data_IF_547927083795
#
_entry.id   IF_547927083795
#
_cell.length_a   1.000
_cell.length_b   1.000
_cell.length_c   1.000
_cell.angle_alpha   90.00
_cell.angle_beta   90.00
_cell.angle_gamma   90.00
#
_symmetry.space_group_name_H-M   'P 1'
#
loop_
_entity.id
_entity.type
_entity.pdbx_description
1 polymer ?
#
# COMPACT_ATOMS: atom_id res chain seq x y z
N UNK A 1 -11.10 -10.19 -9.04
CA UNK A 1 -10.07 -9.39 -8.22
C UNK A 1 -9.68 -9.58 -6.44
N UNK A 2 -11.02 -9.77 -5.90
CA UNK A 2 -11.59 -10.33 -4.20
C UNK A 2 -10.80 -11.47 -3.78
N UNK A 3 -10.14 -11.22 -2.44
CA UNK A 3 -9.73 -12.24 -1.79
C UNK A 3 -10.25 -12.67 -0.91
N UNK A 4 -10.31 -13.57 0.07
CA UNK A 4 -11.07 -14.38 0.74
C UNK A 4 -10.39 -14.63 2.27
N UNK A 5 -10.55 -13.75 3.03
CA UNK A 5 -9.91 -13.27 4.34
C UNK A 5 -10.17 -14.64 5.59
N UNK A 6 -9.27 -15.46 5.90
CA UNK A 6 -9.50 -16.38 6.68
C UNK A 6 -9.07 -16.08 7.93
N UNK A 7 -10.43 -15.97 9.07
CA UNK A 7 -10.03 -15.14 10.52
C UNK A 7 -8.95 -16.40 11.20
N UNK A 8 -9.30 -17.47 11.14
CA UNK A 8 -8.23 -18.46 12.07
C UNK A 8 -7.13 -18.15 11.55
N UNK A 9 -6.29 -18.33 10.59
CA UNK A 9 -4.98 -18.20 10.05
C UNK A 9 -4.97 -16.88 10.07
N UNK A 10 -5.65 -15.24 10.14
CA UNK A 10 -5.20 -14.36 10.00
C UNK A 10 -4.43 -13.82 8.58
N UNK A 11 -4.79 -14.99 7.23
CA UNK A 11 -4.59 -14.14 5.86
C UNK A 11 -5.19 -14.75 5.01
N UNK A 12 -5.12 -14.19 3.81
CA UNK A 12 -5.92 -13.74 2.90
C UNK A 12 -5.43 -15.10 1.65
N UNK A 13 -6.98 -15.85 0.85
CA UNK A 13 -6.84 -16.52 0.29
C UNK A 13 -7.19 -16.29 -1.24
N UNK A 14 -6.91 -16.82 -2.00
CA UNK A 14 -7.46 -16.97 -3.34
C UNK A 14 -8.99 -17.32 -3.63
N UNK A 15 -9.86 -17.10 -4.77
CA UNK A 15 -11.10 -17.95 -4.67
C UNK A 15 -10.75 -19.03 -5.21
N UNK A 16 -11.24 -20.09 -4.81
CA UNK A 16 -11.84 -21.26 -5.08
C UNK A 16 -11.33 -21.32 -7.30
N UNK A 17 -10.81 -21.93 -7.84
CA UNK A 17 -10.79 -22.08 -9.60
C UNK A 17 -9.77 -20.83 -9.48
N UNK A 18 -9.44 -19.74 -8.99
CA UNK A 18 -8.53 -18.84 -9.36
C UNK A 18 -7.34 -18.70 -8.68
N UNK A 19 -6.38 -18.28 -9.86
CA UNK A 19 -5.01 -17.85 -9.71
C UNK A 19 -4.86 -16.67 -10.23
N UNK A 20 -3.69 -15.85 -9.63
CA UNK A 20 -3.52 -14.65 -9.87
C UNK A 20 -1.87 -14.16 -9.44
N UNK A 21 -0.74 -14.01 -10.43
CA UNK A 21 0.21 -13.37 -11.22
C UNK A 21 0.29 -13.07 -11.19
N UNK A 22 2.38 -12.01 -10.73
CA UNK A 22 2.50 -11.16 -10.85
C UNK A 22 3.50 -10.68 -12.31
N UNK A 23 3.46 -10.24 -13.02
CA UNK A 23 4.45 -10.15 -14.54
C UNK A 23 5.37 -9.26 -13.93
N UNK A 24 6.30 -9.49 -14.88
CA UNK A 24 7.46 -7.96 -15.16
C UNK A 24 8.53 -8.53 -14.26
N UNK A 25 8.01 -8.81 -12.73
CA UNK A 25 9.34 -8.90 -11.97
C UNK A 25 11.05 -9.08 -12.60
N UNK A 26 11.64 -7.84 -11.80
CA UNK A 26 13.22 -7.72 -12.72
C UNK A 26 13.57 -7.01 -14.23
N UNK A 27 11.87 -6.61 -14.62
CA UNK A 27 12.00 -5.52 -15.64
C UNK A 27 10.95 -4.39 -15.08
N UNK A 28 10.55 -3.42 -16.31
CA UNK A 28 10.22 -2.12 -15.64
C UNK A 28 8.93 -1.35 -16.34
N UNK A 29 8.24 -2.54 -17.14
CA UNK A 29 7.01 -2.28 -17.98
C UNK A 29 5.89 -2.13 -17.79
N UNK A 30 5.52 -3.41 -16.02
CA UNK A 30 4.37 -3.58 -15.70
C UNK A 30 4.32 -2.48 -15.10
N UNK A 31 5.37 -1.57 -14.20
CA UNK A 31 5.57 -0.76 -13.14
C UNK A 31 5.45 0.50 -13.87
N UNK A 32 5.91 0.59 -14.66
CA UNK A 32 6.05 1.82 -15.49
C UNK A 32 4.59 2.44 -16.31
N UNK A 33 3.37 1.47 -16.99
CA UNK A 33 2.31 1.44 -17.19
C UNK A 33 1.56 0.03 -16.50
N UNK A 34 0.53 0.64 -15.72
CA UNK A 34 -0.11 -0.35 -15.39
C UNK A 34 -1.34 -1.16 -16.48
N UNK A 35 -1.76 -0.82 -17.79
CA UNK A 35 -2.05 -0.84 -18.78
C UNK A 35 -1.46 -1.42 -19.79
N UNK A 36 -1.54 -2.63 -20.22
CA UNK A 36 -0.33 -2.93 -21.55
C UNK A 36 -0.86 -1.67 -23.11
N UNK A 37 -1.93 -1.55 -22.89
CA UNK A 37 -2.38 -0.36 -24.19
C UNK A 37 -1.94 0.41 -23.49
N UNK A 38 -0.83 1.50 -22.73
CA UNK A 38 -0.40 2.38 -21.96
C UNK A 38 -0.58 3.68 -23.07
N UNK A 39 -2.24 3.77 -22.47
CA UNK A 39 -2.61 4.81 -22.57
C UNK A 39 -2.09 5.93 -21.20
N UNK A 40 -2.36 7.28 -21.46
CA UNK A 40 -2.05 8.09 -20.56
C UNK A 40 -2.49 7.50 -18.94
N UNK A 41 -3.94 7.60 -18.59
CA UNK A 41 -4.23 7.06 -17.75
C UNK A 41 -3.74 5.87 -16.60
N UNK A 42 -2.79 5.38 -17.39
CA UNK A 42 -2.13 4.14 -16.94
C UNK A 42 -0.63 4.15 -17.03
N UNK A 43 -0.45 5.53 -17.40
CA UNK A 43 1.06 5.81 -16.59
C UNK A 43 1.10 5.92 -15.25
N UNK A 44 2.40 5.37 -14.61
CA UNK A 44 3.18 5.52 -13.33
C UNK A 44 4.01 5.81 -12.90
N UNK A 45 5.27 4.78 -13.40
CA UNK A 45 6.47 5.24 -13.04
C UNK A 45 7.46 5.60 -14.69
N UNK A 46 7.07 5.61 -15.89
CA UNK A 46 6.96 5.71 -16.67
C UNK A 46 8.07 6.97 -16.80
N UNK A 47 7.61 8.00 -16.54
CA UNK A 47 8.28 9.12 -16.35
C UNK A 47 9.45 9.21 -15.95
N UNK A 48 9.54 8.81 -14.59
CA UNK A 48 10.55 8.20 -13.65
C UNK A 48 11.92 7.28 -14.18
N UNK A 49 10.91 6.27 -14.96
CA UNK A 49 12.25 5.19 -15.60
C UNK A 49 12.99 6.11 -16.64
N UNK A 50 11.74 6.91 -17.66
CA UNK A 50 12.67 7.44 -18.68
C UNK A 50 13.34 8.57 -18.41
N UNK A 51 13.24 9.39 -17.46
CA UNK A 51 14.55 10.16 -16.99
C UNK A 51 15.86 9.50 -16.41
N UNK A 52 15.79 8.54 -15.67
CA UNK A 52 16.60 7.88 -15.74
C UNK A 52 17.46 6.53 -16.84
N UNK A 53 16.66 6.59 -17.68
CA UNK A 53 17.08 5.57 -18.92
C UNK A 53 17.97 7.36 -19.83
N UNK A 54 17.35 8.65 -19.95
CA UNK A 54 18.67 9.71 -20.20
C UNK A 54 19.30 10.21 -19.88
N UNK A 55 19.52 9.37 -18.51
CA UNK A 55 21.20 9.80 -17.82
C UNK A 55 21.56 8.40 -17.74
N UNK A 56 21.58 7.37 -18.72
CA UNK A 56 22.53 6.41 -18.88
C UNK A 56 22.25 5.21 -18.41
N UNK A 57 20.74 4.78 -17.96
CA UNK A 57 20.28 3.53 -17.11
C UNK A 57 19.33 2.75 -17.81
N UNK A 58 19.75 1.09 -18.24
CA UNK A 58 19.56 0.57 -19.19
C UNK A 58 18.18 -0.07 -18.35
N UNK A 59 16.96 -0.24 -18.85
CA UNK A 59 15.88 -0.94 -18.13
C UNK A 59 16.32 -2.64 -18.36
N UNK A 60 16.03 -3.34 -17.12
CA UNK A 60 16.49 -4.68 -16.76
C UNK A 60 17.92 -5.28 -16.34
N UNK A 61 18.43 -4.16 -16.73
CA UNK A 61 20.17 -4.22 -16.27
C UNK A 61 20.47 -3.97 -15.30
N UNK A 62 20.06 -1.95 -15.04
CA UNK A 62 20.57 -1.39 -13.94
C UNK A 62 19.40 -0.23 -13.59
N UNK A 63 18.28 -0.64 -13.94
CA UNK A 63 17.02 -0.24 -13.50
C UNK A 63 15.86 -1.43 -13.43
N UNK A 64 15.38 -1.64 -12.85
CA UNK A 64 14.32 -2.64 -13.06
C UNK A 64 12.93 -2.33 -11.48
N UNK A 65 11.68 -3.05 -12.16
CA UNK A 65 11.01 -3.15 -10.98
C UNK A 65 10.72 -4.39 -10.44
N UNK A 66 10.48 -4.30 -9.51
CA UNK A 66 9.85 -5.16 -8.16
C UNK A 66 8.71 -5.12 -8.19
N UNK A 67 7.48 -5.71 -9.15
CA UNK A 67 6.17 -5.77 -8.63
C UNK A 67 6.02 -6.73 -7.69
N UNK A 68 4.56 -6.32 -7.25
CA UNK A 68 4.33 -7.67 -6.07
C UNK A 68 2.24 -7.73 -6.28
N UNK A 69 1.62 -8.42 -5.47
CA UNK A 69 0.21 -8.77 -5.09
C UNK A 69 0.03 -7.75 -4.10
N UNK A 70 -0.14 -6.25 -4.54
CA UNK A 70 -0.30 -5.20 -3.72
C UNK A 70 -1.98 -5.39 -3.03
N UNK A 71 -2.86 -6.30 -3.27
CA UNK A 71 -3.97 -6.88 -2.65
C UNK A 71 -3.47 -7.43 -1.24
N UNK A 72 -2.01 -7.88 -0.96
CA UNK A 72 -1.70 -8.53 0.28
C UNK A 72 -0.91 -7.88 0.86
N UNK A 73 -0.84 -7.78 2.42
CA UNK A 73 0.24 -7.30 3.30
C UNK A 73 1.27 -7.69 3.22
N UNK A 74 2.30 -7.34 3.49
CA UNK A 74 3.72 -8.01 4.09
C UNK A 74 3.92 -8.87 4.29
N UNK A 75 3.19 -9.62 5.65
CA UNK A 75 3.40 -10.94 5.78
C UNK A 75 2.84 -12.16 5.07
N UNK A 76 2.15 -12.18 3.89
CA UNK A 76 1.62 -12.92 3.07
C UNK A 76 2.48 -13.26 1.67
N UNK A 77 3.61 -12.21 1.74
CA UNK A 77 4.45 -12.24 0.71
C UNK A 77 5.63 -12.59 1.33
N UNK A 78 6.33 -13.13 2.00
CA UNK A 78 7.50 -13.44 2.47
C UNK A 78 8.15 -14.50 0.64
N UNK A 79 7.52 -15.33 -0.23
CA UNK A 79 8.07 -15.71 -1.46
C UNK A 79 8.95 -14.54 -2.66
N UNK A 80 7.64 -13.28 -2.30
CA UNK A 80 8.70 -11.77 -2.85
C UNK A 80 9.48 -11.62 -2.17
N UNK A 81 9.42 -11.30 -0.91
CA UNK A 81 10.76 -10.76 0.00
C UNK A 81 11.96 -11.25 -0.69
N UNK A 82 12.05 -12.77 -0.45
CA UNK A 82 13.26 -13.69 -0.97
C UNK A 82 13.32 -13.56 -1.98
N UNK A 83 12.26 -13.42 -3.30
CA UNK A 83 12.86 -13.25 -5.06
C UNK A 83 13.50 -11.34 -5.06
N UNK A 84 13.42 -10.63 -3.96
CA UNK A 84 13.22 -8.89 -3.76
C UNK A 84 15.23 -8.97 -3.47
N UNK A 85 15.39 -9.75 -2.36
CA UNK A 85 16.82 -10.33 -2.02
C UNK A 85 17.35 -10.60 -2.70
N UNK A 86 16.97 -11.72 -3.56
CA UNK A 86 17.91 -12.20 -4.69
C UNK A 86 18.37 -11.28 -5.83
N UNK A 87 16.93 -10.32 -6.02
CA UNK A 87 17.66 -9.40 -7.12
C UNK A 87 18.10 -8.14 -6.88
N UNK A 88 18.33 -8.18 -5.57
CA UNK A 88 19.12 -7.01 -5.12
C UNK A 88 20.53 -7.27 -5.00
N UNK A 89 20.55 -8.95 -4.62
CA UNK A 89 22.48 -8.98 -4.74
C UNK A 89 22.78 -9.60 -6.19
N UNK A 90 21.17 -9.94 -7.04
CA UNK A 90 22.10 -10.02 -8.33
C UNK A 90 22.22 -8.58 -9.09
N UNK A 91 21.60 -7.76 -9.08
CA UNK A 91 21.98 -6.80 -10.25
C UNK A 91 23.79 -6.09 -9.05
N UNK A 92 23.41 -5.86 -7.60
CA UNK A 92 24.99 -5.88 -7.68
C UNK A 92 25.96 -6.48 -7.98
N UNK A 93 25.94 -7.96 -7.91
CA UNK A 93 27.59 -8.45 -8.60
C UNK A 93 27.06 -8.22 -10.41
N UNK A 94 26.21 -8.07 -10.96
CA UNK A 94 25.87 -7.49 -12.37
C UNK A 94 26.36 -6.47 -12.68
N UNK A 95 25.94 -5.34 -11.65
CA UNK A 95 26.64 -3.88 -11.72
C UNK A 95 28.07 -3.83 -11.22
N UNK A 96 28.63 -4.38 -11.36
CA UNK A 96 29.89 -3.79 -10.70
C UNK A 96 30.23 -3.96 -9.37
N UNK A 97 29.56 -4.42 -8.55
CA UNK A 97 29.54 -4.41 -6.84
C UNK A 97 28.67 -2.66 -6.55
N UNK A 98 28.40 -2.42 -7.36
CA UNK A 98 27.44 -0.68 -7.38
C UNK A 98 26.27 -1.11 -6.24
N UNK A 99 26.46 -0.36 -5.32
CA UNK A 99 25.14 -0.36 -4.46
C UNK A 99 23.72 -0.20 -4.68
N UNK A 100 22.92 -0.63 -4.05
CA UNK A 100 21.53 -0.64 -4.97
C UNK A 100 21.09 0.80 -4.07
N UNK A 101 20.09 1.34 -4.76
CA UNK A 101 18.71 2.62 -4.92
C UNK A 101 18.10 2.16 -4.49
N UNK A 102 16.87 2.06 -3.80
CA UNK A 102 15.49 1.47 -3.82
C UNK A 102 15.04 2.72 -3.76
N UNK A 103 14.11 2.69 -4.67
CA UNK A 103 12.89 3.53 -4.77
C UNK A 103 11.75 3.46 -4.60
N UNK A 104 10.57 3.87 -3.87
CA UNK A 104 9.71 3.37 -3.50
C UNK A 104 8.47 4.51 -3.42
N UNK A 105 7.02 4.32 -4.16
CA UNK A 105 5.86 4.91 -3.32
C UNK A 105 4.94 4.28 -2.77
N UNK A 106 4.31 5.52 -2.34
CA UNK A 106 3.21 5.02 -1.01
C UNK A 106 3.06 4.13 -0.38
N UNK A 107 2.27 2.95 -0.42
CA UNK A 107 2.31 1.59 0.26
C UNK A 107 3.68 0.56 -0.12
N UNK A 108 4.34 1.13 -1.28
CA UNK A 108 5.47 0.48 -1.35
C UNK A 108 6.45 0.60 -0.67
N UNK A 109 7.20 2.03 0.15
CA UNK A 109 7.59 2.34 1.52
C UNK A 109 7.66 1.17 2.35
N UNK A 110 6.12 1.37 3.27
CA UNK A 110 5.74 0.13 4.06
C UNK A 110 6.86 -1.09 3.72
N UNK A 111 6.17 -1.73 2.37
CA UNK A 111 7.07 -2.87 2.11
C UNK A 111 8.42 -3.02 2.13
N UNK A 112 8.80 -1.78 1.70
CA UNK A 112 10.41 -1.92 1.36
C UNK A 112 10.90 -1.98 3.05
N UNK A 113 10.68 -1.05 3.89
CA UNK A 113 10.96 -1.04 5.55
C UNK A 113 10.50 -2.65 6.60
N UNK A 114 9.42 -3.24 5.89
CA UNK A 114 8.99 -4.70 6.48
C UNK A 114 10.23 -5.13 5.26
N UNK A 115 10.76 -4.92 4.90
CA UNK A 115 12.11 -6.27 4.34
C UNK A 115 13.15 -5.63 5.01
N UNK A 116 13.63 -4.90 4.89
CA UNK A 116 14.72 -4.21 5.88
C UNK A 116 14.63 -4.45 7.07
N UNK A 117 13.39 -4.91 8.37
CA UNK A 117 13.55 -5.76 9.33
C UNK A 117 13.17 -6.88 9.16
N UNK A 118 12.82 -7.56 8.27
CA UNK A 118 12.34 -9.04 8.55
C UNK A 118 12.63 -9.76 7.51
N UNK A 119 13.65 -9.61 6.75
CA UNK A 119 14.47 -10.14 5.60
C UNK A 119 16.22 -10.01 5.51
N UNK A 120 16.54 -9.29 6.17
CA UNK A 120 18.23 -9.05 6.35
C UNK A 120 18.67 -8.07 7.32
N UNK A 121 19.98 -8.23 7.64
CA UNK A 121 20.69 -7.50 9.16
C UNK A 121 21.38 -6.36 8.33
N UNK A 122 21.82 -4.99 9.44
CA UNK A 122 22.55 -4.51 8.89
C UNK A 122 23.70 -4.66 8.00
N UNK A 123 24.44 -5.69 8.35
CA UNK A 123 25.98 -5.81 7.73
C UNK A 123 25.62 -6.47 6.02
N UNK A 124 24.16 -6.89 5.79
CA UNK A 124 23.45 -6.72 4.33
C UNK A 124 23.31 -5.54 3.98
N UNK A 125 22.09 -4.73 4.62
CA UNK A 125 21.96 -3.39 4.39
C UNK A 125 23.46 -2.82 3.70
N UNK A 126 24.38 -2.64 4.64
CA UNK A 126 25.19 -1.79 4.59
C UNK A 126 26.46 -2.45 3.31
N UNK A 127 26.07 -3.75 2.72
CA UNK A 127 26.91 -3.96 1.93
C UNK A 127 26.35 -3.75 0.45
N UNK A 128 25.03 -3.97 0.45
CA UNK A 128 24.20 -3.93 -0.83
C UNK A 128 23.37 -2.84 -1.15
N UNK A 129 23.11 -1.91 -0.31
CA UNK A 129 21.74 -0.68 -0.41
C UNK A 129 22.92 0.61 0.15
N UNK A 130 22.78 1.47 -0.67
CA UNK A 130 23.49 2.80 -1.17
C UNK A 130 21.99 4.05 -0.31
N UNK A 131 20.84 3.53 -0.44
CA UNK A 131 20.14 3.99 0.25
C UNK A 131 18.52 3.91 -0.40
N UNK A 132 17.80 4.65 0.58
CA UNK A 132 16.10 4.34 0.04
C UNK A 132 15.34 5.71 -0.42
N UNK A 133 14.97 5.95 -1.42
CA UNK A 133 14.15 7.44 -1.95
C UNK A 133 12.71 6.96 -1.80
N UNK A 134 12.25 7.47 -1.01
CA UNK A 134 11.02 7.34 0.10
C UNK A 134 9.89 8.63 -0.96
N UNK A 135 8.86 8.21 -1.81
CA UNK A 135 7.97 8.78 -2.33
C UNK A 135 6.38 8.75 -1.80
N UNK A 136 6.09 9.76 -1.02
CA UNK A 136 5.09 9.92 -0.42
C UNK A 136 5.16 8.84 0.64
N UNK A 137 5.73 8.11 1.38
CA UNK A 137 5.57 7.08 2.31
C UNK A 137 4.49 7.17 3.10
N UNK A 138 3.40 6.19 3.03
CA UNK A 138 2.24 5.73 4.23
C UNK A 138 2.28 5.26 5.18
N UNK A 139 3.63 5.74 6.00
CA UNK A 139 4.34 5.14 7.31
C UNK A 139 3.13 5.03 8.97
N UNK A 140 2.16 5.34 8.45
CA UNK A 140 1.49 5.75 9.93
C UNK A 140 -0.10 4.87 9.75
N UNK A 141 -0.28 5.11 8.13
CA UNK A 141 -1.50 4.68 7.73
C UNK A 141 -2.46 6.12 6.45
N UNK A 142 -3.07 5.87 6.69
CA UNK A 142 -4.12 6.96 6.11
C UNK A 142 -5.50 7.15 6.51
N UNK A 143 -5.90 8.25 6.33
CA UNK A 143 -7.48 8.41 6.39
C UNK A 143 -8.66 7.81 5.43
N UNK A 144 -7.74 7.75 3.93
CA UNK A 144 -8.09 6.98 3.05
C UNK A 144 -8.94 5.66 2.85
N UNK A 145 -8.29 5.18 3.69
CA UNK A 145 -8.59 3.89 3.62
C UNK A 145 -10.05 3.36 4.89
N UNK A 146 -10.18 4.61 5.27
CA UNK A 146 -11.92 4.58 6.02
C UNK A 146 -12.77 4.93 5.57
N UNK A 147 -12.76 5.72 4.48
CA UNK A 147 -13.35 5.90 3.57
C UNK A 147 -13.57 4.25 2.46
N UNK A 148 -13.09 4.12 2.21
CA UNK A 148 -12.53 2.99 1.13
C UNK A 148 -13.25 1.48 1.92
N UNK A 149 -13.29 1.41 3.48
CA UNK A 149 -14.07 0.55 4.37
C UNK A 149 -15.45 0.78 4.47
N UNK A 150 -15.91 2.16 4.35
CA UNK A 150 -17.23 2.51 4.92
C UNK A 150 -18.10 3.06 3.54
N UNK A 151 -17.51 3.26 2.47
CA UNK A 151 -18.08 4.02 0.92
C UNK A 151 -18.13 3.70 -0.05
N UNK A 152 -17.00 2.85 -0.13
CA UNK A 152 -15.99 2.58 -1.01
C UNK A 152 -15.06 3.90 -1.44
N UNK A 153 -14.10 3.27 -2.80
CA UNK A 153 -13.56 4.78 -3.42
C UNK A 153 -13.12 3.94 -5.10
N UNK A 154 -13.67 5.01 -5.59
CA UNK A 154 -13.02 5.05 -7.18
C UNK A 154 -12.08 5.70 -7.35
N UNK A 155 -10.86 6.34 -6.32
CA UNK A 155 -10.14 7.33 -7.11
C UNK A 155 -10.92 8.85 -7.67
N UNK A 156 -11.57 9.19 -7.50
CA UNK A 156 -12.77 10.51 -8.10
C UNK A 156 -12.71 9.83 -9.24
N UNK A 157 -12.34 8.96 -10.07
CA UNK A 157 -12.15 8.76 -11.50
C UNK A 157 -13.43 8.08 -11.99
N UNK A 158 -14.55 9.01 -11.78
CA UNK A 158 -15.74 8.17 -11.98
C UNK A 158 -16.37 7.93 -13.78
N UNK A 159 -15.69 8.20 -14.07
CA UNK A 159 -15.66 7.87 -15.59
C UNK A 159 -15.13 6.63 -16.46
N UNK A 160 -13.92 6.01 -15.42
CA UNK A 160 -12.99 4.91 -15.64
C UNK A 160 -13.34 3.99 -14.65
N UNK A 161 -13.63 4.10 -13.55
CA UNK A 161 -13.97 3.26 -12.44
C UNK A 161 -15.37 3.25 -12.16
N UNK A 162 -15.25 1.95 -11.60
CA UNK A 162 -16.89 1.73 -11.36
C UNK A 162 -17.28 2.49 -9.83
N UNK A 163 -18.71 2.41 -9.53
CA UNK A 163 -19.04 3.37 -8.68
C UNK A 163 -18.57 2.70 -7.29
N UNK A 164 -18.05 3.34 -5.98
CA UNK A 164 -17.45 3.33 -5.14
C UNK A 164 -17.89 2.31 -4.83
N UNK A 165 -19.65 1.97 -4.45
CA UNK A 165 -20.22 1.17 -3.46
C UNK A 165 -20.08 -0.24 -4.25
N UNK A 166 -20.03 -0.23 -5.78
CA UNK A 166 -19.57 -1.83 -6.07
C UNK A 166 -18.30 -2.12 -6.37
N UNK A 167 -17.38 -1.14 -6.04
CA UNK A 167 -16.00 -1.33 -5.39
C UNK A 167 -15.59 -2.27 -4.01
N UNK A 168 -16.29 -1.53 -3.01
CA UNK A 168 -16.08 -1.42 -1.65
C UNK A 168 -15.72 -2.59 -1.58
N UNK A 169 -16.95 -3.95 -1.60
CA UNK A 169 -16.75 -5.22 -1.61
C UNK A 169 -15.07 -5.81 -1.71
N UNK A 170 -14.53 -5.48 -3.03
CA UNK A 170 -13.06 -5.92 -3.32
C UNK A 170 -12.22 -5.09 -2.35
N UNK A 171 -12.57 -3.74 -2.44
CA UNK A 171 -11.76 -3.00 -1.76
C UNK A 171 -11.41 -3.31 0.07
N UNK A 172 -12.45 -4.17 0.53
CA UNK A 172 -12.65 -4.57 2.07
C UNK A 172 -11.83 -5.78 1.62
N UNK A 173 -12.08 -6.35 0.98
CA UNK A 173 -10.89 -8.02 1.00
C UNK A 173 -9.31 -7.73 1.02
N UNK A 174 -9.18 -6.97 0.70
CA UNK A 174 -7.76 -6.61 0.42
C UNK A 174 -6.90 -6.23 1.76
N UNK A 175 -5.99 -7.36 2.18
CA UNK A 175 -5.58 -7.10 3.39
C UNK A 175 -4.51 -5.72 3.36
N UNK A 176 -4.02 -5.30 2.45
CA UNK A 176 -2.83 -3.97 2.37
C UNK A 176 -4.12 -2.84 2.88
N UNK A 177 -5.37 -2.72 2.24
CA UNK A 177 -6.05 -1.56 2.82
C UNK A 177 -6.24 -1.63 4.75
N UNK A 178 -6.29 -3.23 5.17
CA UNK A 178 -6.17 -3.05 6.40
C UNK A 178 -4.78 -2.62 7.17
N UNK A 179 -3.29 -2.99 6.69
CA UNK A 179 -2.13 -2.49 6.85
C UNK A 179 -2.03 -1.19 6.85
N UNK A 180 -3.25 -0.17 5.83
CA UNK A 180 -2.77 0.85 5.24
C UNK A 180 -3.74 1.58 6.42
N UNK A 181 -4.27 1.32 7.58
CA UNK A 181 -5.77 1.94 8.11
C UNK A 181 -4.71 2.64 9.29
N UNK A 182 -5.44 3.83 9.95
CA UNK A 182 -4.36 4.68 11.00
C UNK A 182 -3.72 3.83 11.63
N UNK A 183 -2.81 3.67 11.88
CA UNK A 183 -1.76 3.15 12.79
C UNK A 183 -1.84 3.95 14.14
N UNK A 184 -1.91 3.13 15.29
CA UNK A 184 -1.85 3.48 16.97
C UNK A 184 -0.28 3.78 17.30
N UNK A 185 0.85 3.96 16.37
CA UNK A 185 2.09 4.06 16.28
C UNK A 185 2.27 5.58 16.26
N UNK A 186 1.62 5.91 15.10
CA UNK A 186 1.54 7.60 14.68
C UNK A 186 -0.29 8.29 15.04
N UNK A 187 -0.82 7.66 15.06
CA UNK A 187 -2.44 8.25 15.37
C UNK A 187 -3.26 7.97 16.98
N UNK A 188 -3.96 9.06 17.42
CA UNK A 188 -3.69 9.24 18.85
C UNK A 188 -5.14 8.45 18.64
N UNK A 189 -5.49 7.58 20.02
CA UNK A 189 -6.28 6.63 20.23
C UNK A 189 -8.01 7.60 19.84
N UNK A 190 -7.57 8.72 20.43
CA UNK A 190 -8.70 9.36 20.50
C UNK A 190 -9.18 10.65 18.97
N UNK A 191 -8.22 10.50 18.40
CA UNK A 191 -8.14 11.24 17.01
C UNK A 191 -9.94 10.72 16.15
N UNK A 192 -10.65 11.60 16.10
CA UNK A 192 -11.73 11.37 15.56
C UNK A 192 -11.52 11.34 14.09
N UNK A 193 -11.52 10.46 13.12
CA UNK A 193 -11.66 10.26 11.98
C UNK A 193 -12.95 9.66 11.09
N UNK A 194 -13.71 9.67 11.90
CA UNK A 194 -15.31 9.77 10.92
C UNK A 194 -16.37 10.43 12.06
N UNK A 195 -17.33 11.24 11.73
CA UNK A 195 -18.31 11.40 12.13
C UNK A 195 -19.71 11.30 11.66
N UNK A 196 -20.19 11.14 12.07
CA UNK A 196 -21.77 10.91 11.75
C UNK A 196 -23.05 11.40 12.91
N UNK A 197 -24.32 11.94 12.82
CA UNK A 197 -25.11 12.00 13.84
C UNK A 197 -25.27 11.43 15.48
N UNK A 198 -25.61 10.20 15.17
CA UNK A 198 -25.48 9.25 16.45
C UNK A 198 -23.64 9.63 16.94
N UNK A 199 -22.25 9.26 16.06
CA UNK A 199 -21.54 8.78 16.75
C UNK A 199 -20.09 9.30 15.49
N UNK A 200 -19.44 9.52 16.86
CA UNK A 200 -17.77 9.80 16.39
C UNK A 200 -17.16 8.61 16.39
N UNK A 201 -16.08 8.15 15.50
CA UNK A 201 -15.00 7.04 15.55
C UNK A 201 -13.78 7.66 15.18
N UNK A 202 -12.66 6.78 16.26
CA UNK A 202 -11.51 6.54 16.48
C UNK A 202 -11.02 5.22 16.70
N UNK A 203 -9.73 5.61 16.78
CA UNK A 203 -8.95 4.20 17.48
C UNK A 203 -9.46 3.60 18.48
N UNK A 204 -9.93 4.16 19.56
CA UNK A 204 -10.29 3.86 21.02
C UNK A 204 -11.78 3.10 21.05
N UNK A 205 -12.37 3.28 19.55
CA UNK A 205 -13.69 2.61 19.35
C UNK A 205 -13.61 2.03 17.55
N UNK A 206 -12.74 1.83 17.29
CA UNK A 206 -13.09 1.10 15.72
C UNK A 206 -13.81 -0.26 16.21
N UNK A 207 -13.79 -1.23 16.47
CA UNK A 207 -14.62 -2.18 16.55
C UNK A 207 -16.40 -2.03 16.19
N UNK A 208 -16.76 -0.96 17.17
CA UNK A 208 -17.78 -0.18 16.91
C UNK A 208 -17.77 0.33 15.68
N UNK A 209 -17.10 0.82 14.90
CA UNK A 209 -17.01 1.24 13.48
C UNK A 209 -16.91 0.20 12.33
N UNK A 210 -16.26 -0.96 12.42
CA UNK A 210 -16.54 -2.16 11.72
C UNK A 210 -17.49 -2.72 11.65
N UNK A 211 -18.43 -2.47 12.82
CA UNK A 211 -19.56 -3.49 13.16
C UNK A 211 -20.75 -2.56 12.70
N UNK A 212 -20.56 -1.25 12.74
CA UNK A 212 -21.85 -0.77 12.11
C UNK A 212 -21.76 -0.23 10.65
N UNK A 213 -20.18 -0.78 10.13
CA UNK A 213 -20.53 -0.56 8.50
C UNK A 213 -21.24 -1.91 8.10
N UNK A 214 -21.30 -3.06 8.89
CA UNK A 214 -21.21 -4.40 8.65
C UNK A 214 -20.60 -4.87 8.26
N UNK A 215 -19.71 -5.18 8.25
CA UNK A 215 -18.19 -5.72 7.95
C UNK A 215 -17.10 -5.98 9.20
N UNK A 216 -18.00 -6.63 10.35
CA UNK A 216 -16.85 -7.10 11.76
C UNK A 216 -15.31 -7.97 10.99
N UNK A 217 -15.03 -8.70 10.04
CA UNK A 217 -14.30 -9.23 9.47
C UNK A 217 -13.12 -8.17 9.52
N UNK A 218 -13.38 -6.85 9.00
CA UNK A 218 -12.28 -5.43 8.89
C UNK A 218 -11.59 -5.46 10.27
N UNK A 219 -11.79 -6.08 11.05
CA UNK A 219 -11.45 -5.71 12.45
C UNK A 219 -10.35 -6.78 13.03
N UNK A 220 -10.90 -8.30 12.22
CA UNK A 220 -9.77 -8.81 12.34
C UNK A 220 -8.44 -8.84 11.63
N UNK A 221 -8.98 -8.36 10.18
CA UNK A 221 -7.98 -8.04 9.22
C UNK A 221 -6.95 -7.52 10.22
N UNK A 222 -7.27 -6.07 10.00
CA UNK A 222 -6.56 -4.79 10.89
C UNK A 222 -5.59 -5.37 12.12
N UNK A 223 -6.20 -6.01 13.09
CA UNK A 223 -5.57 -6.46 14.33
C UNK A 223 -4.34 -7.49 13.42
N UNK A 224 -4.53 -8.40 12.15
CA UNK A 224 -3.45 -8.79 11.77
C UNK A 224 -2.51 -8.75 11.31
N UNK A 225 -2.95 -7.22 10.51
CA UNK A 225 -1.48 -6.47 9.65
C UNK A 225 -1.28 -5.51 10.15
N UNK A 226 -1.91 -4.70 11.05
CA UNK A 226 -1.26 -3.46 11.89
C UNK A 226 -0.22 -3.33 12.54
N UNK A 227 0.70 -4.90 13.15
CA UNK A 227 1.32 -5.04 13.24
C UNK A 227 2.70 -5.22 12.22
N UNK A 228 2.22 -5.15 10.86
CA UNK A 228 3.30 -5.31 9.79
C UNK A 228 3.74 -4.27 9.58
N UNK A 229 2.75 -2.80 9.83
CA UNK A 229 3.56 -1.66 9.14
C UNK A 229 4.62 -1.16 10.47
N UNK A 230 5.58 -1.02 10.34
CA UNK A 230 6.42 -0.51 10.70
C UNK A 230 7.31 0.83 10.45
N UNK A 231 7.59 1.06 11.55
CA UNK A 231 7.99 2.99 11.07
C UNK A 231 8.95 3.03 12.18
N UNK A 232 9.88 1.87 12.77
CA UNK A 232 11.22 1.38 13.10
C UNK A 232 11.92 2.47 12.00
N UNK A 233 13.08 2.98 12.43
CA UNK A 233 14.26 3.27 11.31
C UNK A 233 14.48 1.87 10.79
N UNK A 234 15.18 2.50 8.98
CA UNK A 234 15.23 0.92 8.20
C UNK A 234 16.83 1.03 7.99
N UNK A 235 17.46 1.11 9.23
CA UNK A 235 19.29 1.83 9.24
C UNK A 235 19.40 1.53 7.91
N UNK A 236 18.95 2.04 7.04
CA UNK A 236 19.40 2.74 5.55
C UNK A 236 19.44 3.79 5.62
N UNK A 237 20.07 4.61 4.89
CA UNK A 237 19.95 6.43 4.32
C UNK A 237 18.91 6.24 3.74
N UNK A 238 18.26 7.78 4.26
CA UNK A 238 16.67 7.74 3.50
C UNK A 238 16.73 9.12 2.93
N UNK A 239 16.35 8.93 1.76
CA UNK A 239 15.31 10.67 1.05
C UNK A 239 14.06 10.53 1.52
N UNK A 240 13.51 11.17 2.07
CA UNK A 240 12.09 11.49 2.17
C UNK A 240 11.46 12.56 1.64
N UNK A 241 10.72 11.75 0.59
CA UNK A 241 10.07 13.38 -0.24
C UNK A 241 8.30 12.77 -0.11
N UNK A 242 7.59 14.10 0.50
CA UNK A 242 6.31 13.61 0.95
C UNK A 242 6.16 15.21 0.21
N UNK A 243 4.68 15.64 -0.27
CA UNK A 243 3.58 16.38 -0.83
C UNK A 243 3.04 17.16 0.51
N UNK A 244 3.80 18.32 0.74
CA UNK A 244 2.70 19.61 1.50
C UNK A 244 1.52 20.25 0.61
N UNK A 245 0.82 20.87 1.45
CA UNK A 245 -0.26 22.01 1.05
C UNK A 245 -1.23 21.60 0.16
N UNK A 246 -1.63 20.06 -0.62
CA UNK A 246 -2.73 19.32 -0.87
C UNK A 246 -3.18 19.01 0.05
N UNK A 247 -4.89 19.64 0.13
CA UNK A 247 -5.84 18.94 0.87
C UNK A 247 -5.87 17.97 0.67
N UNK A 248 -5.75 16.87 1.85
CA UNK A 248 -6.14 15.78 2.53
C UNK A 248 -6.95 15.77 3.39
N UNK A 249 -8.05 14.71 2.87
CA UNK A 249 -9.18 14.30 4.05
C UNK A 249 -8.39 13.58 5.47
N UNK A 250 -8.70 14.28 6.22
CA UNK A 250 -8.36 13.81 7.44
C UNK A 250 -9.22 13.44 8.84
N UNK A 251 -10.73 13.80 8.03
CA UNK A 251 -12.01 13.69 8.79
C UNK A 251 -13.11 13.37 7.42
N UNK A 252 -14.24 12.04 8.04
CA UNK A 252 -15.35 11.90 6.83
C UNK A 252 -16.03 12.02 7.64
N UNK A 253 -17.07 12.94 7.03
CA UNK A 253 -18.55 13.46 7.99
C UNK A 253 -19.60 12.71 6.78
N UNK A 254 -20.64 12.09 7.45
CA UNK A 254 -22.23 12.06 7.06
C UNK A 254 -23.07 12.45 8.46
N UNK A 255 -23.81 14.01 7.18
CA UNK A 255 -24.86 14.13 8.40
C UNK A 255 -25.88 14.22 8.28
N UNK A 256 -26.42 12.61 8.00
CA UNK A 256 -27.60 12.03 7.59
C UNK A 256 -27.01 10.22 7.97
N UNK A 257 -27.95 9.76 9.15
CA UNK A 257 -28.08 8.37 9.59
C UNK A 257 -28.14 7.28 7.99
N UNK A 258 -28.83 7.58 7.10
CA UNK A 258 -29.15 7.46 5.87
C UNK A 258 -28.12 6.99 5.17
N UNK A 259 -27.15 8.19 5.52
CA UNK A 259 -25.70 7.90 4.27
C UNK A 259 -25.09 7.71 4.50
N UNK A 260 -24.65 6.53 6.17
CA UNK A 260 -23.77 6.19 6.70
C UNK A 260 -23.73 4.60 6.19
N UNK A 261 -23.39 3.59 5.76
CA UNK A 261 -22.05 4.14 5.47
C UNK A 261 -21.97 3.71 3.56
N UNK A 262 -23.25 3.76 3.23
CA UNK A 262 -23.27 3.56 1.47
C UNK A 262 -23.39 4.70 0.48
N UNK A 263 -23.57 6.10 1.25
CA UNK A 263 -23.33 7.16 0.15
C UNK A 263 -21.76 7.84 0.86
N UNK A 264 -21.30 8.30 -0.46
CA UNK A 264 -20.02 8.85 -0.16
C UNK A 264 -20.17 10.23 1.18
N UNK A 265 -19.03 10.13 1.68
CA UNK A 265 -18.78 11.48 3.06
C UNK A 265 -18.33 12.88 2.79
N UNK A 266 -18.91 13.72 3.50
CA UNK A 266 -18.50 15.41 3.15
C UNK A 266 -16.76 15.22 3.98
N UNK A 267 -16.08 15.87 2.91
CA UNK A 267 -14.64 15.93 3.12
C UNK A 267 -14.67 17.17 4.11
N UNK A 268 -13.54 17.13 5.31
CA UNK A 268 -12.50 18.10 6.23
C UNK A 268 -11.59 17.72 6.51
#
# INVERSE_FOLDING_TARGET
MRLEFNVTTGMAQELEGVHVRVPGFGNTETVEWLDASRRSPSEYFAPIVESLVSWGYTRGINVVGAPYDWRRAPRELSKYFVKLKHLIETLFYKNGNQKIVIMAHSMGNCMANYFYHNFVNQAWKDKFLEGHISLAGAWGGSTQVIKVYASGYNMDHWRVVLPPSRLRTMQRSFTSSALLFPSPKLWGPNETFVITPRKNYSLSNIEEFFNDIEFPQGLEQWKSESPSLIIDPPGVKVYCIYGSEVKTPEQYIWYHNWLFPDYQPYLR
#
